data_IF_810657733601
#
_entry.id   IF_810657733601
#
_cell.length_a   1.000
_cell.length_b   1.000
_cell.length_c   1.000
_cell.angle_alpha   90.00
_cell.angle_beta   90.00
_cell.angle_gamma   90.00
#
_symmetry.space_group_name_H-M   'P 1'
#
loop_
_entity.id
_entity.type
_entity.pdbx_description
1 polymer ?
#
# COMPACT_ATOMS: atom_id res chain seq x y z
N UNK A 1 9.76 -21.11 21.42
CA UNK A 1 8.55 -20.83 21.03
C UNK A 1 7.91 -19.84 21.10
N UNK A 2 8.00 -18.50 21.97
CA UNK A 2 7.52 -17.37 22.40
C UNK A 2 8.23 -16.58 21.31
N UNK A 3 9.91 -16.67 20.96
CA UNK A 3 10.35 -15.65 20.48
C UNK A 3 10.38 -15.90 18.65
N UNK A 4 9.97 -16.91 18.25
CA UNK A 4 9.92 -17.07 16.96
C UNK A 4 8.63 -16.92 16.08
N UNK A 5 7.40 -16.89 16.94
CA UNK A 5 5.99 -16.53 16.96
C UNK A 5 6.04 -15.18 16.67
N UNK A 6 6.92 -14.47 17.36
CA UNK A 6 6.91 -12.82 17.42
C UNK A 6 7.68 -12.38 16.94
N UNK A 7 9.17 -13.09 15.65
CA UNK A 7 9.53 -12.66 14.27
C UNK A 7 8.45 -13.01 13.61
N UNK A 8 8.03 -14.46 13.09
CA UNK A 8 6.80 -14.44 12.07
C UNK A 8 5.91 -13.54 12.26
N UNK A 9 5.25 -13.24 13.22
CA UNK A 9 4.14 -12.16 13.26
C UNK A 9 5.05 -10.48 12.51
N UNK A 10 6.41 -10.15 12.97
CA UNK A 10 6.72 -9.38 12.28
C UNK A 10 7.03 -9.20 11.37
N UNK A 11 7.50 -10.75 10.90
CA UNK A 11 7.67 -11.00 9.17
C UNK A 11 6.47 -10.65 8.47
N UNK A 12 5.31 -11.15 8.64
CA UNK A 12 3.91 -11.28 8.14
C UNK A 12 3.34 -9.74 8.03
N UNK A 13 3.64 -8.77 9.09
CA UNK A 13 3.28 -7.41 9.43
C UNK A 13 4.21 -6.93 8.38
N UNK A 14 5.42 -7.18 7.97
CA UNK A 14 6.22 -6.06 7.23
C UNK A 14 5.49 -6.61 6.04
N UNK A 15 5.84 -7.89 5.70
CA UNK A 15 4.98 -8.53 3.90
C UNK A 15 3.85 -7.90 3.63
N UNK A 16 2.75 -7.49 4.41
CA UNK A 16 1.38 -7.41 4.10
C UNK A 16 1.84 -5.85 4.26
N UNK A 17 2.93 -5.36 4.72
CA UNK A 17 3.45 -3.53 4.11
C UNK A 17 3.85 -3.45 2.79
N UNK A 18 4.48 -4.73 2.03
CA UNK A 18 5.07 -4.86 0.70
C UNK A 18 3.73 -4.81 -0.51
N UNK A 19 3.12 -4.91 0.16
CA UNK A 19 1.86 -5.34 -0.64
C UNK A 19 0.83 -4.24 -1.68
N UNK A 20 1.18 -2.78 -1.58
CA UNK A 20 0.88 -1.80 -2.35
C UNK A 20 -0.86 -1.11 -1.34
N UNK A 21 -0.37 -1.08 0.18
CA UNK A 21 -1.31 -1.04 1.00
C UNK A 21 -2.28 0.23 0.30
N UNK A 22 -1.38 1.55 -0.63
CA UNK A 22 -1.93 2.22 -0.77
C UNK A 22 -3.05 2.28 -1.57
N UNK A 23 -3.15 1.26 -2.85
CA UNK A 23 -4.21 0.60 -3.66
C UNK A 23 -5.18 -0.04 -2.88
N UNK A 24 -5.00 -0.86 -1.99
CA UNK A 24 -5.71 -1.58 -0.98
C UNK A 24 -6.75 -0.62 -0.06
N UNK A 25 -5.80 -0.04 0.51
CA UNK A 25 -7.09 1.25 1.33
C UNK A 25 -7.95 1.95 0.39
N UNK A 26 -7.26 2.06 -1.05
CA UNK A 26 -7.97 3.12 -2.07
C UNK A 26 -9.26 2.26 -2.40
N UNK A 27 -9.13 0.80 -2.68
CA UNK A 27 -10.15 0.05 -3.40
C UNK A 27 -11.65 -0.15 -2.04
N UNK A 28 -10.54 -0.36 -0.62
CA UNK A 28 -11.82 -0.49 0.62
C UNK A 28 -12.66 0.62 0.88
N UNK A 29 -12.17 1.74 0.67
CA UNK A 29 -12.75 3.54 0.57
C UNK A 29 -13.57 3.44 -0.94
N UNK A 30 -13.39 2.70 -1.77
CA UNK A 30 -14.19 2.46 -3.08
C UNK A 30 -13.44 3.89 -4.12
N UNK A 31 -12.84 4.46 -4.08
CA UNK A 31 -11.91 4.78 -4.85
C UNK A 31 -11.25 3.98 -5.55
N UNK A 32 -11.65 4.13 -6.76
CA UNK A 32 -11.67 3.60 -8.27
C UNK A 32 -10.82 4.59 -9.11
N UNK A 33 -10.95 5.88 -8.63
CA UNK A 33 -9.29 6.54 -9.22
C UNK A 33 -8.17 6.09 -9.57
N UNK A 34 -8.08 6.34 -10.85
CA UNK A 34 -6.55 5.95 -11.82
C UNK A 34 -5.37 6.07 -10.83
N UNK A 35 -4.80 5.36 -10.65
CA UNK A 35 -3.54 5.40 -9.83
C UNK A 35 -3.96 6.30 -8.33
N UNK A 36 -5.76 5.74 -7.71
CA UNK A 36 -5.55 6.14 -6.41
C UNK A 36 -4.47 5.33 -5.55
N UNK A 37 -4.10 4.80 -5.18
CA UNK A 37 -3.26 4.07 -4.36
C UNK A 37 -1.86 4.85 -4.25
N UNK A 38 -1.70 5.50 -5.48
CA UNK A 38 -0.29 5.99 -5.84
C UNK A 38 -0.23 7.48 -4.74
N UNK A 39 -1.33 8.00 -5.41
CA UNK A 39 -1.60 9.45 -4.90
C UNK A 39 -1.69 9.60 -3.44
N UNK A 40 -2.26 7.98 -3.03
CA UNK A 40 -2.34 8.31 -1.50
C UNK A 40 -0.98 7.80 -0.74
N UNK A 41 0.01 7.39 -1.60
CA UNK A 41 1.34 6.95 -0.46
C UNK A 41 1.96 8.32 -0.79
N UNK A 42 1.89 9.51 -1.95
CA UNK A 42 2.42 10.55 -2.06
C UNK A 42 1.43 11.37 -0.71
N UNK A 43 0.63 11.31 -0.67
CA UNK A 43 -0.01 11.83 0.53
C UNK A 43 0.78 12.20 1.71
N UNK A 44 0.74 10.87 1.96
CA UNK A 44 1.74 10.47 3.37
C UNK A 44 2.95 10.57 3.39
N UNK A 45 4.04 10.65 2.41
CA UNK A 45 4.72 11.25 2.04
C UNK A 45 4.92 12.42 2.45
N UNK A 46 3.97 13.41 1.84
CA UNK A 46 4.29 14.73 2.24
C UNK A 46 3.93 15.32 3.42
N UNK A 47 2.74 14.13 4.54
CA UNK A 47 2.42 14.45 5.83
C UNK A 47 3.74 13.84 6.33
N UNK A 48 4.94 13.26 5.74
CA UNK A 48 6.09 13.09 6.61
C UNK A 48 5.89 11.92 7.87
N UNK A 49 7.33 11.80 8.50
CA UNK A 49 7.07 11.11 9.99
C UNK A 49 7.36 9.40 9.53
N UNK A 50 7.23 8.95 10.33
CA UNK A 50 7.36 7.06 10.44
C UNK A 50 6.53 6.52 8.99
N UNK A 51 5.26 7.23 8.93
CA UNK A 51 4.25 6.64 7.91
C UNK A 51 4.60 7.06 6.23
N UNK A 52 5.46 8.19 6.43
CA UNK A 52 5.77 8.63 4.88
C UNK A 52 7.05 7.79 4.63
N UNK A 53 7.67 7.42 5.90
CA UNK A 53 8.85 6.71 5.00
C UNK A 53 8.57 5.55 4.77
N UNK A 54 7.78 4.82 5.47
CA UNK A 54 6.94 3.30 4.86
C UNK A 54 6.34 3.71 3.32
N UNK A 55 5.44 4.69 3.06
CA UNK A 55 5.29 5.24 2.36
C UNK A 55 5.80 5.58 0.86
N UNK A 56 7.04 5.43 1.31
CA UNK A 56 8.13 5.55 0.11
C UNK A 56 8.43 4.53 -0.36
N UNK A 57 8.45 3.64 0.59
CA UNK A 57 8.94 2.24 0.29
C UNK A 57 7.66 1.25 -0.17
N UNK A 58 6.47 1.64 -0.33
CA UNK A 58 5.62 1.25 -0.44
C UNK A 58 4.51 1.53 -1.99
N UNK A 59 5.62 2.96 -2.05
CA UNK A 59 4.82 3.58 -3.30
C UNK A 59 5.39 2.69 -4.72
N UNK A 60 6.07 2.09 -4.83
CA UNK A 60 6.38 1.48 -6.24
C UNK A 60 5.41 0.08 -6.17
N UNK A 61 5.13 -0.22 -5.17
CA UNK A 61 4.17 -1.44 -4.49
C UNK A 61 2.40 -0.96 -5.50
N UNK A 62 2.10 -0.06 -5.17
CA UNK A 62 0.52 0.53 -4.67
C UNK A 62 1.04 0.77 -6.84
N UNK A 63 2.49 1.53 -6.81
CA UNK A 63 2.42 1.76 -9.08
C UNK A 63 1.68 0.37 -9.56
N UNK A 64 2.50 -0.56 -9.17
CA UNK A 64 2.64 -2.25 -9.95
C UNK A 64 0.35 -2.08 -9.69
N UNK A 65 0.10 -2.13 -8.29
CA UNK A 65 -0.93 -2.60 -8.04
C UNK A 65 -2.03 -2.08 -9.03
N UNK A 66 -1.81 -0.61 -8.74
CA UNK A 66 -2.52 0.34 -9.27
C UNK A 66 -2.48 0.03 -11.01
N UNK A 67 -1.65 -0.08 -11.68
CA UNK A 67 -1.48 -0.56 -13.31
C UNK A 67 -2.08 -1.71 -13.52
N UNK A 68 -1.72 -2.53 -12.52
CA UNK A 68 -2.81 -4.19 -12.51
C UNK A 68 -4.60 -3.82 -12.43
N UNK A 69 -4.74 -2.59 -11.46
CA UNK A 69 -6.13 -2.28 -11.58
C UNK A 69 -6.51 -1.44 -12.32
N UNK A 70 -5.85 -1.31 -13.31
CA UNK A 70 -5.77 -0.44 -14.52
C UNK A 70 -7.71 -0.95 -15.25
N UNK A 71 -7.48 -2.02 -15.68
CA UNK A 71 -8.76 -2.85 -16.13
C UNK A 71 -10.13 -2.42 -15.83
N UNK A 72 -10.09 -2.03 -14.18
CA UNK A 72 -11.02 -2.47 -13.35
C UNK A 72 -11.56 -1.17 -12.99
N UNK A 73 -10.68 -0.19 -12.94
CA UNK A 73 -10.53 1.93 -12.44
C UNK A 73 -11.00 2.07 -14.14
N UNK A 74 -10.83 1.93 -14.98
CA UNK A 74 -11.37 2.69 -16.34
C UNK A 74 -12.71 1.63 -16.70
N UNK A 75 -13.28 0.43 -16.62
CA UNK A 75 -14.13 0.22 -17.04
C UNK A 75 -15.37 0.60 -15.89
N UNK A 76 -15.25 1.23 -14.80
CA UNK A 76 -16.11 2.15 -14.06
C UNK A 76 -16.38 3.44 -14.64
#
# INVERSE_FOLDING_TARGET
MKRTACKLIFLLILASNLSGCGTIVSIADKDYSVYSGVIRDFKAIQQGGVIGVLAVIDLPLSFVLDTLMLPVTLSN
#
